data_IF_589419555942
#
_entry.id   IF_589419555942
#
_cell.length_a   1.000
_cell.length_b   1.000
_cell.length_c   1.000
_cell.angle_alpha   90.00
_cell.angle_beta   90.00
_cell.angle_gamma   90.00
#
_symmetry.space_group_name_H-M   'P 1'
#
loop_
_entity.id
_entity.type
_entity.pdbx_description
1 polymer ?
#
# COMPACT_ATOMS: atom_id res chain seq x y z
N UNK A 1 13.83 -9.95 17.53
CA UNK A 1 14.36 -10.61 16.39
C UNK A 1 13.18 -9.95 15.25
N UNK A 2 13.86 -9.30 14.16
CA UNK A 2 12.95 -8.09 14.17
C UNK A 2 12.61 -8.19 12.25
N UNK A 3 13.23 -9.18 11.96
CA UNK A 3 13.55 -9.36 10.35
C UNK A 3 11.97 -9.39 9.83
N UNK A 4 11.29 -10.35 10.38
CA UNK A 4 9.90 -10.41 10.13
C UNK A 4 8.61 -9.25 10.35
N UNK A 5 9.38 -8.11 11.35
CA UNK A 5 8.30 -6.91 11.88
C UNK A 5 8.57 -6.10 10.91
N UNK A 6 7.86 -5.01 10.26
CA UNK A 6 7.17 -4.25 9.78
C UNK A 6 6.61 -3.30 9.97
N UNK A 7 7.09 -2.06 9.36
CA UNK A 7 6.24 -0.62 9.80
C UNK A 7 4.84 -1.03 9.18
N UNK A 8 3.90 -0.54 10.27
CA UNK A 8 2.46 -0.87 9.40
C UNK A 8 1.30 0.65 9.45
N UNK A 9 0.91 0.76 8.39
CA UNK A 9 -0.48 2.06 8.27
C UNK A 9 -1.75 1.44 7.72
N UNK A 10 -2.73 2.06 8.76
CA UNK A 10 -4.34 1.88 8.22
C UNK A 10 -4.54 3.12 7.36
N UNK A 11 -5.65 3.15 6.74
CA UNK A 11 -6.60 4.33 5.68
C UNK A 11 -6.36 5.82 6.91
N UNK A 12 -6.40 5.82 8.43
CA UNK A 12 -6.36 6.53 8.75
C UNK A 12 -5.29 7.54 9.24
N UNK A 13 -4.04 6.38 8.77
CA UNK A 13 -2.50 7.25 9.04
C UNK A 13 -2.24 7.89 7.99
N UNK A 14 -2.65 7.48 7.02
CA UNK A 14 -2.47 8.10 5.45
C UNK A 14 -3.19 9.71 5.30
N UNK A 15 -2.47 10.53 6.55
CA UNK A 15 -2.81 11.67 6.29
C UNK A 15 -1.61 13.12 6.48
N UNK A 16 -0.50 12.97 5.88
CA UNK A 16 0.38 13.49 5.33
C UNK A 16 0.96 13.19 4.57
N UNK A 17 1.33 14.32 3.95
CA UNK A 17 1.58 14.44 2.40
C UNK A 17 2.86 12.91 2.31
N UNK A 18 3.97 13.10 3.45
CA UNK A 18 4.84 12.16 3.48
C UNK A 18 4.83 11.37 4.65
N UNK A 19 4.72 10.36 4.70
CA UNK A 19 5.09 9.47 6.20
C UNK A 19 6.11 9.10 6.05
N UNK A 20 6.99 9.22 7.01
CA UNK A 20 8.40 9.15 7.58
C UNK A 20 8.50 7.95 8.90
N UNK A 21 7.02 7.72 9.52
CA UNK A 21 7.26 7.03 10.80
C UNK A 21 6.33 5.89 10.48
N UNK A 22 6.21 4.71 11.60
CA UNK A 22 4.51 4.47 11.32
C UNK A 22 4.65 3.90 13.18
N UNK A 23 3.18 4.46 13.87
CA UNK A 23 3.17 4.10 14.92
C UNK A 23 2.87 2.40 15.17
N UNK A 24 2.21 1.89 14.38
CA UNK A 24 2.12 0.48 14.24
C UNK A 24 2.97 -0.56 13.74
N UNK A 25 2.91 -1.87 13.95
CA UNK A 25 4.04 -2.70 13.73
C UNK A 25 2.87 -3.82 12.71
N UNK A 26 3.61 -4.99 12.38
CA UNK A 26 3.08 -6.28 12.17
C UNK A 26 3.78 -7.37 11.57
N UNK A 27 3.90 -8.38 11.74
CA UNK A 27 4.50 -9.71 11.21
C UNK A 27 3.62 -9.99 10.03
N UNK A 28 5.14 -10.09 9.37
CA UNK A 28 4.88 -10.45 7.72
C UNK A 28 5.67 -11.85 7.82
N UNK A 29 4.47 -13.43 7.47
CA UNK A 29 5.37 -14.46 7.56
C UNK A 29 5.60 -14.87 6.62
N UNK A 30 5.11 -14.41 5.16
CA UNK A 30 5.58 -14.73 3.96
C UNK A 30 5.57 -13.18 2.99
N UNK A 31 6.40 -13.87 1.48
CA UNK A 31 6.46 -12.71 0.71
C UNK A 31 5.30 -12.67 -0.57
N UNK A 32 5.27 -14.02 -0.62
CA UNK A 32 4.25 -14.41 -1.81
C UNK A 32 3.49 -15.74 -1.56
N UNK A 33 1.94 -15.38 -2.03
CA UNK A 33 0.50 -16.14 -1.74
C UNK A 33 1.32 -18.11 -1.58
N UNK A 34 0.77 -18.51 -0.87
CA UNK A 34 1.31 -20.14 -1.03
C UNK A 34 2.45 -20.18 -0.34
N UNK A 35 3.78 -19.36 0.26
CA UNK A 35 5.25 -19.78 0.23
C UNK A 35 5.16 -20.20 1.56
N UNK A 36 5.85 -21.40 1.87
CA UNK A 36 6.23 -22.34 3.03
C UNK A 36 6.55 -20.80 3.99
N UNK A 37 5.92 -21.51 5.81
CA UNK A 37 6.12 -20.60 6.66
C UNK A 37 6.63 -21.62 7.90
N UNK A 38 6.91 -22.63 7.54
CA UNK A 38 7.71 -23.57 8.37
C UNK A 38 8.78 -23.11 8.83
N UNK A 39 9.47 -22.59 7.94
CA UNK A 39 10.53 -21.59 8.56
C UNK A 39 10.99 -20.62 9.21
N UNK A 40 10.12 -20.27 9.72
CA UNK A 40 9.74 -19.44 11.01
C UNK A 40 10.41 -19.73 12.45
N UNK A 41 10.15 -21.33 12.63
CA UNK A 41 10.26 -21.95 13.68
C UNK A 41 11.71 -22.07 13.56
N UNK A 42 12.52 -21.75 12.75
CA UNK A 42 14.04 -22.09 13.26
C UNK A 42 15.06 -20.74 12.93
N UNK A 43 14.35 -19.74 12.16
CA UNK A 43 14.89 -18.62 11.79
C UNK A 43 14.62 -17.46 12.78
N UNK A 44 13.14 -17.26 13.30
CA UNK A 44 12.45 -16.44 13.87
C UNK A 44 11.55 -17.60 15.12
N UNK A 45 12.57 -18.22 16.61
CA UNK A 45 11.73 -19.09 17.26
C UNK A 45 11.04 -18.11 18.32
N UNK A 46 11.03 -16.91 18.71
CA UNK A 46 9.98 -15.82 19.86
C UNK A 46 8.94 -15.40 18.87
N UNK A 47 9.36 -15.19 17.51
CA UNK A 47 8.13 -15.34 16.01
C UNK A 47 7.28 -16.24 16.38
N UNK A 48 7.55 -17.28 16.06
CA UNK A 48 6.93 -18.81 15.86
C UNK A 48 6.31 -18.62 17.30
N UNK A 49 6.78 -18.45 18.46
CA UNK A 49 5.82 -18.88 19.36
C UNK A 49 4.67 -18.06 19.65
N UNK A 50 5.22 -16.78 19.09
CA UNK A 50 3.91 -16.01 20.04
C UNK A 50 2.80 -16.21 18.55
N UNK A 51 3.48 -17.02 17.39
CA UNK A 51 2.15 -17.06 15.91
C UNK A 51 1.51 -18.47 16.60
N UNK A 52 2.55 -19.09 17.13
CA UNK A 52 1.28 -20.72 18.00
C UNK A 52 0.32 -20.07 19.14
N UNK A 53 0.77 -19.53 19.92
CA UNK A 53 0.23 -18.99 21.20
C UNK A 53 -1.35 -18.64 20.71
N UNK A 54 -1.07 -17.68 19.29
CA UNK A 54 -2.21 -17.10 18.81
C UNK A 54 -3.23 -18.19 17.29
N UNK A 55 -2.57 -19.10 17.39
CA UNK A 55 -3.23 -19.96 16.35
C UNK A 55 -4.33 -20.23 16.21
N UNK A 56 -5.29 -19.97 17.09
CA UNK A 56 -6.93 -20.24 16.57
C UNK A 56 -7.39 -18.99 16.15
N UNK A 57 -6.83 -17.43 15.84
CA UNK A 57 -7.37 -16.52 15.00
C UNK A 57 -6.72 -17.36 13.68
N UNK A 58 -5.65 -18.11 13.54
CA UNK A 58 -5.78 -18.72 12.21
C UNK A 58 -6.46 -19.67 11.79
N UNK A 59 -6.80 -20.44 12.37
CA UNK A 59 -7.77 -21.65 12.43
C UNK A 59 -9.37 -21.18 12.19
N UNK A 60 -9.57 -20.26 12.74
CA UNK A 60 -10.91 -19.39 12.64
C UNK A 60 -11.01 -18.36 11.20
N UNK A 61 -10.20 -18.75 10.24
CA UNK A 61 -9.95 -17.56 8.91
C UNK A 61 -11.42 -18.90 7.75
N UNK A 62 -12.82 -18.41 7.95
CA UNK A 62 -13.41 -19.02 6.72
C UNK A 62 -13.03 -18.93 5.35
N UNK A 63 -12.48 -17.99 5.00
CA UNK A 63 -11.79 -18.23 3.49
C UNK A 63 -11.27 -18.72 3.04
N UNK A 64 -11.95 -19.58 1.53
CA UNK A 64 -11.05 -20.46 0.80
C UNK A 64 -10.17 -20.45 0.53
N UNK A 65 -9.59 -19.10 0.07
CA UNK A 65 -8.22 -18.79 0.20
C UNK A 65 -7.01 -19.20 0.87
N UNK A 66 -7.37 -19.49 2.24
CA UNK A 66 -6.27 -20.45 3.23
C UNK A 66 -6.75 -21.72 3.24
N UNK A 67 -7.85 -22.47 2.25
CA UNK A 67 -7.45 -24.20 2.20
C UNK A 67 -6.12 -24.59 1.52
N UNK A 68 -5.88 -25.46 2.19
CA UNK A 68 -4.49 -26.31 1.77
C UNK A 68 -3.11 -24.91 1.35
N UNK A 69 -3.34 -24.14 2.28
CA UNK A 69 -2.15 -22.87 2.74
C UNK A 69 -1.19 -22.99 4.46
N UNK A 70 0.04 -22.68 4.23
CA UNK A 70 0.56 -22.71 4.99
C UNK A 70 -0.01 -22.14 6.59
N UNK A 71 0.80 -22.89 7.28
CA UNK A 71 -0.49 -22.51 8.57
C UNK A 71 -0.46 -20.99 9.11
N UNK A 72 0.89 -20.22 9.03
CA UNK A 72 0.69 -18.40 9.36
C UNK A 72 0.33 -18.04 8.02
N UNK A 73 -0.39 -18.12 7.03
CA UNK A 73 -0.18 -17.68 5.32
C UNK A 73 -1.05 -16.42 5.98
N UNK A 74 -0.85 -15.37 4.99
CA UNK A 74 -1.56 -13.86 4.80
C UNK A 74 -2.06 -13.53 3.85
N UNK A 75 -3.08 -13.17 3.20
CA UNK A 75 -3.72 -12.61 2.01
C UNK A 75 -3.19 -11.19 1.39
N UNK A 76 -3.20 -10.98 0.50
CA UNK A 76 -3.27 -9.35 0.25
C UNK A 76 -1.64 -9.32 0.04
N UNK A 77 -0.96 -9.76 -0.14
CA UNK A 77 1.17 -10.26 -0.18
C UNK A 77 1.22 -10.54 -1.64
N UNK A 78 2.36 -9.65 -2.26
CA UNK A 78 3.10 -10.29 -3.23
C UNK A 78 4.17 -8.84 -3.70
N UNK A 79 4.92 -9.27 -4.88
CA UNK A 79 6.35 -8.49 -4.67
C UNK A 79 5.42 -6.75 -4.87
N UNK A 80 4.72 -6.33 -5.26
CA UNK A 80 4.15 -4.91 -4.77
C UNK A 80 4.14 -4.78 -3.51
N UNK A 81 3.74 -5.52 -2.69
CA UNK A 81 4.38 -5.17 -0.80
C UNK A 81 5.43 -4.87 -0.75
N UNK A 82 6.75 -5.54 -1.05
CA UNK A 82 7.73 -5.09 -1.15
C UNK A 82 8.69 -4.07 -1.68
N UNK A 83 7.71 -3.34 -2.64
CA UNK A 83 8.72 -2.48 -2.95
C UNK A 83 8.84 -1.04 -1.56
N UNK A 84 9.94 -0.60 -2.41
CA UNK A 84 10.66 0.39 -0.71
C UNK A 84 9.36 1.70 -0.73
N UNK A 85 9.46 2.24 -1.71
CA UNK A 85 8.66 3.58 -1.86
C UNK A 85 7.25 3.03 -2.16
N UNK A 86 6.23 3.92 -1.61
CA UNK A 86 4.44 3.90 -2.09
C UNK A 86 3.93 5.43 -2.41
N UNK A 87 3.11 5.47 -3.27
CA UNK A 87 1.94 6.33 -3.31
C UNK A 87 0.57 5.85 -2.81
N UNK A 88 0.40 6.02 -2.02
CA UNK A 88 -0.86 5.61 -0.89
C UNK A 88 -2.13 6.51 -1.06
N UNK A 89 -3.24 6.20 -0.93
CA UNK A 89 -4.70 6.93 -0.62
C UNK A 89 -5.41 6.22 -0.27
N UNK A 90 -5.92 6.51 0.46
CA UNK A 90 -7.25 5.73 1.92
C UNK A 90 -8.09 5.23 0.45
N UNK A 91 -8.64 3.96 0.76
CA UNK A 91 -9.87 3.72 0.14
C UNK A 91 -11.19 4.08 1.00
N UNK A 92 -10.99 4.40 2.28
CA UNK A 92 -12.68 4.95 2.82
C UNK A 92 -12.30 6.39 3.09
N UNK A 93 -11.71 7.52 3.31
CA UNK A 93 -11.87 8.45 3.14
C UNK A 93 -12.42 9.59 2.16
N UNK A 94 -13.12 10.73 2.12
CA UNK A 94 -13.32 11.38 1.21
C UNK A 94 -12.47 12.36 0.97
N UNK A 95 -10.83 11.71 0.77
CA UNK A 95 -9.29 12.68 0.62
C UNK A 95 -9.06 12.59 -0.41
N UNK A 96 -9.07 12.83 -1.58
CA UNK A 96 -8.48 12.94 -3.17
C UNK A 96 -6.65 12.70 -2.60
N UNK A 97 -6.36 13.01 -1.76
CA UNK A 97 -4.83 13.24 -1.07
C UNK A 97 -4.11 11.94 -1.17
N UNK A 98 -3.04 12.07 -2.03
CA UNK A 98 -2.20 10.89 -2.15
C UNK A 98 -1.24 10.92 -1.20
N UNK A 99 -0.48 10.26 -0.93
CA UNK A 99 0.47 10.21 0.86
C UNK A 99 2.01 9.24 0.27
N UNK A 100 3.19 9.84 -0.37
CA UNK A 100 4.25 9.15 0.01
C UNK A 100 5.02 8.56 1.13
N UNK A 101 4.77 7.05 1.07
CA UNK A 101 5.09 6.38 2.58
C UNK A 101 6.81 5.92 2.05
N UNK A 102 7.56 6.33 3.02
CA UNK A 102 8.90 6.05 2.74
C UNK A 102 9.75 4.82 3.66
N UNK A 103 10.36 4.13 3.33
CA UNK A 103 11.10 2.73 3.55
C UNK A 103 11.03 3.34 5.12
N UNK A 104 11.13 2.31 5.99
CA UNK A 104 11.88 2.51 7.78
C UNK A 104 12.64 1.48 7.91
N UNK A 105 13.80 1.68 8.86
CA UNK A 105 14.94 0.48 8.55
C UNK A 105 14.88 -0.34 8.10
N UNK A 106 15.43 0.47 7.32
CA UNK A 106 15.58 -0.25 5.56
C UNK A 106 14.69 -1.23 4.90
N UNK A 107 13.28 -1.50 5.81
CA UNK A 107 12.59 -2.18 5.21
C UNK A 107 11.12 -1.55 4.56
N UNK A 108 10.88 -1.96 3.52
CA UNK A 108 9.21 -1.42 2.84
C UNK A 108 7.98 -1.28 4.43
N UNK A 109 7.15 -0.38 4.43
CA UNK A 109 5.84 -0.21 5.09
C UNK A 109 4.80 -0.92 4.61
N UNK A 110 3.96 -1.77 5.47
CA UNK A 110 3.53 -2.48 5.01
C UNK A 110 1.76 -1.40 5.33
N UNK A 111 0.38 -1.97 4.39
CA UNK A 111 -0.76 -1.05 4.46
C UNK A 111 -1.41 -2.76 4.12
N UNK A 112 -2.67 -2.28 5.05
CA UNK A 112 -4.02 -2.69 5.26
C UNK A 112 -4.72 -3.06 4.03
N UNK A 113 -6.15 -3.71 3.58
CA UNK A 113 -6.88 -3.53 3.00
C UNK A 113 -7.88 -2.37 2.30
N UNK A 114 -7.49 -1.75 3.57
CA UNK A 114 -8.78 -0.21 3.44
C UNK A 114 -7.53 0.89 2.85
N UNK A 115 -6.22 0.37 2.26
CA UNK A 115 -5.55 1.55 1.31
C UNK A 115 -5.37 0.89 0.02
N UNK A 116 -4.98 1.90 -0.69
CA UNK A 116 -4.39 1.32 -1.92
C UNK A 116 -3.16 2.26 -2.18
N UNK A 117 -2.10 1.57 -2.80
CA UNK A 117 -0.52 2.37 -3.60
C UNK A 117 -0.25 2.00 -4.31
N UNK A 118 0.61 2.33 -4.86
CA UNK A 118 1.52 2.06 -6.46
C UNK A 118 3.32 1.86 -5.65
N UNK A 119 3.58 1.24 -5.77
CA UNK A 119 4.90 0.51 -5.31
C UNK A 119 5.62 0.49 -6.18
N UNK A 120 7.27 1.60 -5.70
CA UNK A 120 8.05 1.97 -6.57
C UNK A 120 8.99 1.47 -5.70
N UNK A 121 10.68 1.03 -7.25
CA UNK A 121 11.96 0.83 -6.59
C UNK A 121 12.42 2.12 -6.17
N UNK A 122 12.90 3.05 -7.01
CA UNK A 122 13.13 4.56 -7.22
C UNK A 122 12.13 5.25 -6.60
N UNK A 123 13.10 6.31 -5.61
CA UNK A 123 12.20 7.31 -4.86
C UNK A 123 11.87 8.85 -6.11
N UNK A 124 12.79 8.91 -7.25
CA UNK A 124 12.36 9.79 -8.07
C UNK A 124 11.02 9.52 -8.62
N UNK A 125 10.64 8.21 -8.76
CA UNK A 125 9.26 7.65 -9.76
C UNK A 125 8.24 7.68 -8.80
N UNK A 126 8.27 7.37 -7.43
CA UNK A 126 7.64 7.63 -6.26
C UNK A 126 7.35 9.09 -6.13
N UNK A 127 8.29 10.17 -6.27
CA UNK A 127 8.24 11.59 -6.14
C UNK A 127 7.34 12.11 -7.47
N UNK A 128 8.20 11.91 -8.81
CA UNK A 128 6.61 11.89 -9.76
C UNK A 128 5.50 11.85 -9.69
N UNK A 129 5.18 10.27 -9.31
CA UNK A 129 4.18 10.14 -9.18
C UNK A 129 2.94 10.91 -8.58
N UNK A 130 3.51 11.61 -7.03
CA UNK A 130 2.82 11.98 -6.39
C UNK A 130 2.39 13.41 -6.81
N UNK A 131 3.26 13.88 -7.35
CA UNK A 131 2.96 14.97 -8.09
C UNK A 131 2.27 15.35 -9.01
N UNK A 132 2.28 14.29 -9.71
CA UNK A 132 0.84 14.23 -10.57
C UNK A 132 0.05 13.71 -10.01
N UNK A 133 -0.09 12.85 -8.88
CA UNK A 133 -1.50 12.32 -8.35
C UNK A 133 -2.33 13.16 -7.86
N UNK A 134 -1.40 14.04 -7.34
CA UNK A 134 -2.03 15.22 -5.95
C UNK A 134 -2.16 16.45 -6.90
N UNK A 135 -2.26 16.51 -7.97
CA UNK A 135 -1.90 17.80 -9.35
C UNK A 135 -4.09 18.09 -8.87
N UNK A 136 -4.11 19.30 -9.49
CA UNK A 136 -5.72 20.07 -9.10
C UNK A 136 -6.23 19.16 -10.37
N UNK A 137 -5.88 18.56 -11.60
CA UNK A 137 -6.08 18.13 -12.85
C UNK A 137 -6.48 16.67 -12.44
N UNK A 138 -5.54 15.86 -11.45
CA UNK A 138 -6.25 14.46 -11.19
C UNK A 138 -6.99 14.71 -9.84
N UNK A 139 -7.22 15.80 -9.45
CA UNK A 139 -8.53 15.78 -7.86
C UNK A 139 -9.16 15.75 -8.74
N UNK A 140 -9.45 17.13 -9.82
CA UNK A 140 -10.80 16.98 -10.27
C UNK A 140 -11.70 16.19 -11.01
N UNK A 141 -10.41 15.31 -11.45
CA UNK A 141 -11.04 13.99 -12.33
C UNK A 141 -11.46 12.97 -11.92
N UNK A 142 -11.28 12.88 -10.21
CA UNK A 142 -11.63 11.82 -9.65
C UNK A 142 -12.67 12.50 -8.53
N UNK A 143 -12.67 13.64 -8.51
CA UNK A 143 -14.17 14.01 -7.82
C UNK A 143 -15.20 13.83 -8.55
N UNK A 144 -14.64 14.13 -10.46
CA UNK A 144 -16.09 13.51 -11.37
C UNK A 144 -16.27 12.51 -11.53
N UNK A 145 -15.71 11.28 -11.02
CA UNK A 145 -16.02 9.69 -11.77
C UNK A 145 -16.02 8.83 -9.70
N UNK A 146 -15.75 9.64 -8.57
CA UNK A 146 -16.09 9.03 -7.52
C UNK A 146 -18.01 9.40 -7.04
N UNK A 147 -18.34 8.54 -6.84
CA UNK A 147 -19.60 9.01 -6.13
C UNK A 147 -19.23 8.86 -4.21
N UNK A 148 -19.61 10.44 -3.58
CA UNK A 148 -19.47 10.36 -2.53
C UNK A 148 -20.57 9.58 -1.38
N UNK A 149 -21.27 8.91 -1.81
CA UNK A 149 -21.91 8.31 -1.06
C UNK A 149 -21.66 6.53 -0.43
N UNK A 150 -20.62 6.44 -1.42
CA UNK A 150 -20.30 4.83 -1.23
C UNK A 150 -19.48 4.75 -0.32
N UNK A 151 -19.66 3.85 0.57
CA UNK A 151 -18.96 3.26 2.04
C UNK A 151 -17.48 3.42 1.47
N UNK A 152 -16.89 3.13 0.05
CA UNK A 152 -15.48 3.12 -0.17
C UNK A 152 -15.55 4.19 -1.68
N UNK A 153 -15.10 5.60 -1.22
CA UNK A 153 -14.85 6.53 -2.39
C UNK A 153 -13.96 6.00 -3.10
N UNK A 154 -12.88 5.34 -3.12
CA UNK A 154 -11.98 4.64 -3.89
C UNK A 154 -12.39 3.20 -3.84
N UNK A 155 -12.16 2.62 -5.58
CA UNK A 155 -11.92 1.50 -5.54
C UNK A 155 -10.90 0.97 -6.74
N UNK A 156 -10.47 -0.14 -6.85
CA UNK A 156 -9.26 -0.10 -7.69
C UNK A 156 -9.64 -0.15 -9.03
N UNK A 157 -10.71 0.06 -9.26
CA UNK A 157 -11.29 0.09 -10.51
C UNK A 157 -11.52 1.85 -10.95
N UNK A 158 -11.92 2.77 -10.29
CA UNK A 158 -11.65 4.23 -10.20
C UNK A 158 -10.30 4.37 -10.43
N UNK A 159 -9.36 3.77 -9.36
CA UNK A 159 -7.94 4.44 -9.37
C UNK A 159 -7.49 4.23 -11.15
N UNK A 160 -7.56 2.91 -11.36
CA UNK A 160 -7.05 2.15 -12.29
C UNK A 160 -7.46 3.27 -13.58
N UNK A 161 -7.85 4.25 -13.76
CA UNK A 161 -8.76 4.92 -14.45
C UNK A 161 -7.90 6.10 -14.92
N UNK A 162 -7.11 6.39 -13.71
CA UNK A 162 -5.95 7.58 -13.94
C UNK A 162 -4.89 7.18 -14.96
N UNK A 163 -4.86 7.40 -16.27
CA UNK A 163 -3.96 7.42 -17.26
C UNK A 163 -2.97 8.60 -16.79
N UNK A 164 -1.60 7.64 -16.39
CA UNK A 164 -0.31 8.98 -15.85
C UNK A 164 0.33 9.18 -17.14
N UNK A 165 0.58 8.22 -18.38
CA UNK A 165 1.25 8.13 -19.09
C UNK A 165 0.81 9.94 -20.50
N UNK A 166 -0.51 9.44 -20.26
CA UNK A 166 -1.34 10.52 -21.25
C UNK A 166 -1.30 12.16 -20.53
N UNK A 167 -1.52 12.01 -19.69
CA UNK A 167 -1.62 13.32 -18.97
C UNK A 167 0.04 13.59 -18.28
N UNK A 168 0.81 13.04 -18.43
CA UNK A 168 2.37 13.49 -18.48
C UNK A 168 2.68 14.87 -19.87
N UNK A 169 2.36 14.17 -21.04
CA UNK A 169 2.12 15.03 -22.22
C UNK A 169 1.19 16.11 -21.99
N UNK A 170 0.32 16.26 -21.60
CA UNK A 170 -0.47 17.51 -21.19
C UNK A 170 0.11 18.11 -20.37
N UNK A 171 1.04 17.50 -19.49
CA UNK A 171 1.24 18.91 -18.47
C UNK A 171 2.73 19.00 -18.62
N UNK A 172 3.49 18.41 -19.57
CA UNK A 172 4.64 19.07 -19.85
C UNK A 172 4.19 19.77 -21.30
N UNK A 173 3.17 20.11 -22.24
CA UNK A 173 2.41 20.80 -23.39
C UNK A 173 2.17 22.04 -22.58
N UNK A 174 1.59 21.86 -21.31
CA UNK A 174 0.68 22.78 -20.38
C UNK A 174 1.77 24.27 -20.02
N UNK A 175 3.29 23.04 -19.67
CA UNK A 175 4.08 23.97 -18.87
C UNK A 175 5.42 25.02 -20.20
N UNK A 176 5.13 23.81 -21.27
CA UNK A 176 5.91 24.53 -22.71
C UNK A 176 5.14 25.86 -22.88
N UNK A 177 3.94 25.91 -23.04
CA UNK A 177 2.97 27.02 -23.11
C UNK A 177 2.97 28.07 -22.49
N UNK A 178 2.81 27.83 -20.99
CA UNK A 178 3.40 28.64 -20.30
C UNK A 178 4.56 29.04 -20.02
N UNK A 179 5.54 28.91 -20.32
CA UNK A 179 7.03 29.56 -21.04
C UNK A 179 7.28 30.04 -21.59
N UNK A 180 6.24 29.66 -23.12
CA UNK A 180 6.09 30.49 -24.26
C UNK A 180 5.79 31.99 -24.99
N UNK A 181 4.45 31.94 -23.19
CA UNK A 181 3.86 34.01 -23.65
C UNK A 181 4.15 34.12 -22.01
#
# INVERSE_FOLDING_TARGET
>A
EDGLIYGFLKSSDLKNTVIKNTRKHTIITQKKVGQETSYIQNKYPNTYQYLVKHLSFFEARKSSIYKDKPMFSIFGIGDYSFKPFKVAISGLYKSFHFTLVLPQADKPVMLDDTCYFIGFKKIEFAVYAIILLNSKTTEEFLQSITFTDAKRVFTKDILMRIDLLKRNLMHLWNLHYSSVN
#
